data_IF_720809542997
#
_entry.id   IF_720809542997
#
_cell.length_a   1.000
_cell.length_b   1.000
_cell.length_c   1.000
_cell.angle_alpha   90.00
_cell.angle_beta   90.00
_cell.angle_gamma   90.00
#
_symmetry.space_group_name_H-M   'P 1'
#
loop_
_entity.id
_entity.type
_entity.pdbx_description
1 polymer ?
#
# COMPACT_ATOMS: atom_id res chain seq x y z
N UNK A 1 28.10 -7.44 11.09
CA UNK A 1 27.06 -7.40 10.23
C UNK A 1 26.34 -8.26 11.43
N UNK A 2 25.24 -7.93 12.49
CA UNK A 2 24.73 -9.46 13.03
C UNK A 2 24.14 -10.37 12.47
N UNK A 3 24.32 -11.72 12.15
CA UNK A 3 23.92 -12.67 11.40
C UNK A 3 22.58 -12.61 11.84
N UNK A 4 21.30 -12.77 10.81
CA UNK A 4 20.10 -12.74 11.22
C UNK A 4 19.44 -13.80 10.49
N UNK A 5 18.18 -14.38 10.38
CA UNK A 5 17.73 -15.28 9.62
C UNK A 5 17.30 -14.50 7.95
N UNK A 6 17.47 -15.62 7.09
CA UNK A 6 17.22 -15.05 5.89
C UNK A 6 15.78 -15.65 5.36
N UNK A 7 15.43 -16.77 6.12
CA UNK A 7 14.74 -17.49 5.85
C UNK A 7 13.76 -17.98 6.84
N UNK A 8 12.42 -18.53 7.05
CA UNK A 8 12.26 -19.12 8.27
C UNK A 8 12.62 -20.56 8.52
N UNK A 9 13.22 -20.83 7.68
CA UNK A 9 14.40 -22.27 8.04
C UNK A 9 15.19 -22.14 8.85
N UNK A 10 15.80 -20.20 8.77
CA UNK A 10 17.39 -20.52 9.77
C UNK A 10 16.63 -19.97 10.75
N UNK A 11 15.23 -19.76 11.68
CA UNK A 11 14.94 -19.44 13.12
C UNK A 11 15.35 -20.59 13.62
N UNK A 12 15.85 -20.43 14.96
CA UNK A 12 16.12 -21.02 16.02
C UNK A 12 15.56 -20.50 17.53
N UNK A 13 14.93 -21.34 18.14
CA UNK A 13 14.63 -21.11 19.36
C UNK A 13 15.59 -20.07 20.41
N UNK A 14 16.60 -20.54 20.29
CA UNK A 14 18.09 -19.45 21.34
C UNK A 14 17.91 -18.36 20.22
N UNK A 15 17.96 -17.96 19.24
CA UNK A 15 17.72 -16.89 18.19
C UNK A 15 16.88 -15.85 18.57
N UNK A 16 15.73 -16.95 18.53
CA UNK A 16 14.31 -15.98 18.89
C UNK A 16 13.84 -15.61 20.47
N UNK A 17 14.52 -16.24 21.27
CA UNK A 17 15.05 -16.03 22.94
C UNK A 17 16.07 -14.67 23.10
N UNK A 18 17.18 -14.54 22.40
CA UNK A 18 17.99 -13.56 22.30
C UNK A 18 17.21 -12.01 22.01
N UNK A 19 16.62 -12.21 20.25
CA UNK A 19 15.86 -11.19 20.08
C UNK A 19 14.81 -10.82 20.59
N UNK A 20 14.15 -11.46 21.46
CA UNK A 20 12.75 -11.23 22.41
C UNK A 20 12.81 -10.85 23.54
N UNK A 21 13.96 -11.36 24.07
CA UNK A 21 14.55 -11.22 25.61
C UNK A 21 13.48 -11.90 25.99
N UNK A 22 13.08 -12.93 26.06
CA UNK A 22 12.18 -13.62 26.61
C UNK A 22 13.50 -15.61 26.32
N UNK A 23 12.26 -16.25 27.47
CA UNK A 23 12.87 -17.61 26.94
C UNK A 23 11.48 -18.68 26.38
N UNK A 24 11.96 -18.90 25.02
CA UNK A 24 11.61 -20.04 23.67
C UNK A 24 11.98 -21.06 23.94
N UNK A 25 11.17 -22.17 24.34
CA UNK A 25 11.47 -23.64 24.23
C UNK A 25 11.16 -23.97 23.12
N UNK A 26 10.16 -24.23 22.58
CA UNK A 26 10.13 -24.29 21.06
C UNK A 26 9.38 -23.02 20.24
N UNK A 27 8.79 -23.21 19.03
CA UNK A 27 8.16 -22.80 17.81
C UNK A 27 7.90 -23.77 16.43
N UNK A 28 6.87 -23.29 15.97
CA UNK A 28 5.99 -23.51 14.86
C UNK A 28 6.28 -22.56 13.98
N UNK A 29 6.06 -22.57 12.76
CA UNK A 29 6.39 -21.67 10.98
C UNK A 29 5.04 -22.31 10.31
N UNK A 30 3.91 -21.62 10.36
CA UNK A 30 2.91 -21.72 9.29
C UNK A 30 3.01 -20.23 7.88
N UNK A 31 3.13 -20.94 7.08
CA UNK A 31 3.58 -19.49 5.31
C UNK A 31 1.63 -19.25 5.78
N UNK A 32 1.98 -17.53 5.64
CA UNK A 32 0.41 -17.35 5.47
C UNK A 32 0.50 -16.88 4.11
N UNK A 33 -1.46 -16.55 3.15
CA UNK A 33 -1.05 -15.92 2.24
C UNK A 33 -0.80 -17.00 1.02
N UNK A 34 -1.06 -18.26 0.56
CA UNK A 34 -0.60 -18.94 -0.29
C UNK A 34 -1.04 -18.30 -1.56
N UNK A 35 -0.13 -18.19 -2.75
CA UNK A 35 -0.83 -17.23 -3.58
C UNK A 35 -1.24 -15.48 -3.33
N UNK A 36 -0.95 -14.51 -2.21
CA UNK A 36 -1.56 -13.73 -2.15
C UNK A 36 -0.16 -12.77 -1.61
N UNK A 37 1.16 -12.81 -1.40
CA UNK A 37 2.40 -12.10 -0.80
C UNK A 37 3.23 -12.38 -1.98
N UNK A 38 2.97 -11.73 -3.06
CA UNK A 38 3.89 -12.07 -4.13
C UNK A 38 5.45 -11.72 -4.05
N UNK A 39 5.58 -10.66 -3.07
CA UNK A 39 7.07 -9.54 -3.25
C UNK A 39 7.96 -10.41 -2.23
N UNK A 40 7.18 -10.97 -1.05
CA UNK A 40 7.95 -11.63 0.28
C UNK A 40 7.27 -12.91 0.68
N UNK A 41 7.58 -13.69 1.46
CA UNK A 41 7.34 -14.68 2.21
C UNK A 41 7.16 -13.90 3.61
N UNK A 42 5.54 -14.02 3.44
CA UNK A 42 4.81 -13.99 4.79
C UNK A 42 4.47 -15.28 5.58
N UNK A 43 4.76 -15.16 7.55
CA UNK A 43 4.82 -16.15 8.13
C UNK A 43 4.22 -16.24 9.38
N UNK A 44 3.15 -17.08 9.82
CA UNK A 44 3.15 -17.00 11.37
C UNK A 44 4.15 -17.75 12.38
N UNK A 45 4.61 -17.36 13.39
CA UNK A 45 5.21 -17.84 14.09
C UNK A 45 4.46 -18.04 15.19
N UNK A 46 4.51 -19.09 15.72
CA UNK A 46 3.90 -19.73 17.18
C UNK A 46 4.90 -19.73 18.08
N UNK A 47 4.97 -19.72 19.19
CA UNK A 47 5.70 -19.70 20.00
C UNK A 47 5.52 -20.44 21.70
N UNK A 48 6.14 -21.09 21.83
CA UNK A 48 6.11 -21.70 23.19
C UNK A 48 7.31 -21.43 24.00
N UNK A 49 6.49 -20.45 25.00
CA UNK A 49 7.22 -19.23 26.19
C UNK A 49 6.46 -19.43 27.32
N UNK A 50 6.16 -18.82 28.38
CA UNK A 50 5.88 -18.58 29.57
C UNK A 50 5.31 -17.28 29.20
N UNK A 51 6.20 -16.24 28.64
CA UNK A 51 6.42 -14.64 28.87
C UNK A 51 6.14 -14.00 27.09
N UNK A 52 5.73 -13.17 26.57
CA UNK A 52 5.80 -12.53 26.01
C UNK A 52 4.61 -12.58 24.44
N UNK A 53 4.81 -12.76 23.45
CA UNK A 53 3.96 -12.76 22.37
C UNK A 53 3.44 -14.69 22.50
N UNK A 54 2.52 -14.70 22.19
CA UNK A 54 2.39 -16.40 21.81
C UNK A 54 2.01 -16.58 20.06
N UNK A 55 1.65 -15.38 19.30
CA UNK A 55 2.41 -15.43 17.83
C UNK A 55 2.93 -14.26 17.62
N UNK A 56 4.05 -14.49 16.36
CA UNK A 56 4.42 -13.15 15.06
C UNK A 56 4.35 -13.46 14.27
N UNK A 57 4.22 -12.34 13.55
CA UNK A 57 4.74 -12.40 11.80
C UNK A 57 5.77 -12.37 11.19
N UNK A 58 6.33 -13.33 10.95
CA UNK A 58 7.91 -13.26 9.97
C UNK A 58 7.46 -12.89 8.87
N UNK A 59 8.06 -11.73 8.37
CA UNK A 59 8.34 -11.19 6.53
C UNK A 59 9.84 -11.59 6.77
N UNK A 60 10.06 -11.98 5.04
CA UNK A 60 11.62 -12.20 4.48
C UNK A 60 11.66 -12.48 2.97
N UNK A 61 12.28 -12.43 2.50
CA UNK A 61 12.35 -11.98 1.05
C UNK A 61 11.77 -13.17 0.63
N UNK A 62 11.09 -12.89 -0.80
CA UNK A 62 10.44 -13.83 -1.53
C UNK A 62 11.60 -15.50 -1.95
N UNK A 63 10.86 -16.47 -2.39
CA UNK A 63 11.88 -17.72 -2.32
C UNK A 63 11.60 -17.73 -3.76
N UNK A 64 11.36 -16.65 -4.55
CA UNK A 64 11.19 -16.76 -5.86
C UNK A 64 11.87 -15.43 -6.43
N UNK A 65 13.03 -15.88 -7.33
CA UNK A 65 14.11 -15.17 -7.79
C UNK A 65 13.31 -13.82 -8.23
N UNK A 66 12.24 -13.80 -9.51
CA UNK A 66 11.85 -12.83 -10.20
C UNK A 66 11.31 -11.99 -9.10
N UNK A 67 10.46 -12.40 -8.17
CA UNK A 67 9.54 -11.52 -7.18
C UNK A 67 10.76 -11.31 -6.29
N UNK A 68 11.99 -11.61 -6.00
CA UNK A 68 13.00 -10.77 -5.46
C UNK A 68 13.29 -9.59 -6.13
N UNK A 69 13.56 -9.81 -7.34
CA UNK A 69 13.95 -9.46 -8.42
C UNK A 69 13.44 -7.70 -8.25
N UNK A 70 11.80 -7.94 -9.07
CA UNK A 70 11.19 -6.60 -8.43
C UNK A 70 11.13 -5.95 -7.42
N UNK A 71 10.99 -6.89 -6.06
CA UNK A 71 10.90 -6.32 -4.78
C UNK A 71 12.62 -5.45 -4.50
N UNK A 72 13.79 -5.69 -5.33
CA UNK A 72 14.74 -5.51 -5.06
C UNK A 72 14.92 -3.95 -6.12
N UNK A 73 14.49 -3.88 -7.32
CA UNK A 73 14.54 -2.85 -8.43
C UNK A 73 13.67 -1.99 -7.58
N UNK A 74 12.45 -2.25 -6.56
CA UNK A 74 11.84 -0.57 -5.88
C UNK A 74 12.30 -0.50 -4.65
N UNK A 75 13.37 -1.29 -3.95
CA UNK A 75 13.77 -0.98 -2.79
C UNK A 75 12.70 -1.51 -1.67
N UNK A 76 11.91 -2.45 -1.84
CA UNK A 76 10.03 -2.37 -1.01
C UNK A 76 10.79 -3.08 0.15
N UNK A 77 12.24 -4.25 0.52
CA UNK A 77 12.48 -4.51 1.73
C UNK A 77 12.93 -3.76 2.26
N UNK A 78 13.72 -2.55 1.57
CA UNK A 78 14.63 -1.46 2.48
C UNK A 78 13.84 -0.44 3.16
N UNK A 79 12.27 -0.25 2.45
CA UNK A 79 11.52 1.10 2.76
C UNK A 79 10.81 0.75 3.91
N UNK A 80 10.64 -1.51 4.00
CA UNK A 80 9.23 -1.45 5.00
C UNK A 80 10.15 -1.47 6.22
N UNK A 81 11.75 -2.29 6.35
CA UNK A 81 12.51 -1.57 7.04
C UNK A 81 12.49 -0.24 7.91
N UNK A 82 12.92 0.47 6.65
CA UNK A 82 13.09 1.80 7.64
C UNK A 82 11.48 2.26 8.19
N UNK A 83 10.45 1.82 7.59
CA UNK A 83 9.54 2.32 7.85
C UNK A 83 9.13 1.73 9.32
N UNK A 84 9.67 0.51 9.56
CA UNK A 84 9.23 0.14 10.98
C UNK A 84 10.29 0.38 12.02
N UNK A 85 11.44 0.66 11.58
CA UNK A 85 13.09 1.04 12.86
C UNK A 85 12.67 2.54 12.95
N UNK A 86 11.93 3.48 11.65
CA UNK A 86 12.75 4.61 12.09
C UNK A 86 10.89 5.70 12.06
N UNK A 87 10.36 5.25 11.31
CA UNK A 87 9.04 6.05 11.04
C UNK A 87 7.97 5.36 12.20
N UNK A 88 7.43 4.86 12.22
CA UNK A 88 6.27 3.97 12.64
C UNK A 88 6.99 4.41 14.42
N UNK A 89 8.01 3.98 14.62
CA UNK A 89 8.05 4.44 16.41
C UNK A 89 7.94 6.18 16.27
N UNK A 90 7.21 6.69 15.39
CA UNK A 90 7.79 8.64 15.90
C UNK A 90 5.74 8.53 15.39
N UNK A 91 4.95 8.19 15.29
CA UNK A 91 3.73 8.00 14.71
C UNK A 91 2.81 7.44 15.43
N UNK A 92 1.57 8.20 15.52
CA UNK A 92 0.22 7.88 16.52
C UNK A 92 -0.86 6.77 15.55
N UNK A 93 -0.64 6.71 14.28
CA UNK A 93 -1.50 5.86 13.37
C UNK A 93 -1.03 3.91 13.91
N UNK A 94 -1.52 3.27 14.40
CA UNK A 94 -1.17 2.02 14.27
C UNK A 94 -1.24 1.27 13.46
N UNK A 95 0.22 0.81 13.46
CA UNK A 95 0.57 -0.24 12.42
C UNK A 95 1.23 -1.24 13.66
N UNK A 96 1.68 -2.60 13.18
CA UNK A 96 1.82 -3.85 14.04
C UNK A 96 3.47 -3.21 14.75
N UNK A 97 3.36 -3.95 15.63
CA UNK A 97 4.66 -3.75 16.85
C UNK A 97 5.57 -4.33 15.91
N UNK A 98 6.92 -3.77 15.88
CA UNK A 98 7.89 -4.13 15.16
C UNK A 98 9.02 -4.94 16.55
N UNK A 99 8.99 -6.15 16.59
CA UNK A 99 9.58 -6.83 17.47
C UNK A 99 11.49 -6.72 17.28
N UNK A 100 11.66 -7.24 16.01
CA UNK A 100 12.98 -7.15 15.48
C UNK A 100 12.75 -6.79 14.17
N UNK A 101 14.09 -6.27 13.35
CA UNK A 101 13.98 -5.76 11.79
C UNK A 101 15.70 -5.92 11.67
N UNK A 102 15.71 -6.07 10.41
CA UNK A 102 16.95 -6.64 10.05
C UNK A 102 17.29 -6.41 8.40
N UNK A 103 18.26 -5.65 7.44
CA UNK A 103 18.16 -5.35 6.05
C UNK A 103 19.58 -5.02 5.64
N UNK A 104 20.32 -6.26 5.00
CA UNK A 104 21.53 -5.93 4.97
C UNK A 104 21.42 -5.53 3.51
N UNK A 105 22.26 -4.65 3.21
CA UNK A 105 22.08 -3.48 1.79
C UNK A 105 22.83 -3.91 0.79
N UNK A 106 23.65 -5.62 0.99
CA UNK A 106 24.88 -5.68 -0.28
C UNK A 106 23.94 -7.06 -0.60
N UNK A 107 22.93 -7.85 0.04
CA UNK A 107 22.45 -8.91 -0.10
C UNK A 107 20.82 -8.63 -0.18
N UNK A 108 20.70 -7.88 0.15
CA UNK A 108 19.66 -7.50 -0.35
C UNK A 108 18.57 -8.01 0.72
N UNK A 109 18.98 -9.22 2.29
CA UNK A 109 18.73 -10.43 3.06
C UNK A 109 17.72 -8.72 4.04
N UNK A 110 16.31 -9.83 4.17
CA UNK A 110 15.25 -8.69 4.96
C UNK A 110 14.82 -9.69 6.32
N UNK A 111 14.46 -9.62 7.22
CA UNK A 111 13.99 -9.85 8.19
C UNK A 111 12.95 -9.39 9.17
N UNK A 112 12.19 -9.24 9.42
CA UNK A 112 10.83 -8.26 10.27
C UNK A 112 10.14 -9.65 11.13
N UNK A 113 9.89 -9.21 12.49
CA UNK A 113 9.41 -10.29 13.26
C UNK A 113 7.95 -8.95 14.63
N UNK A 114 7.08 -8.91 13.49
CA UNK A 114 6.18 -8.39 14.00
C UNK A 114 4.99 -8.52 14.68
N UNK A 115 4.12 -7.98 15.74
CA UNK A 115 2.98 -8.46 15.86
C UNK A 115 2.19 -8.82 14.80
N UNK A 116 1.53 -9.92 15.35
CA UNK A 116 0.04 -11.05 14.90
C UNK A 116 -0.91 -10.55 15.02
N UNK A 117 -1.84 -9.92 14.25
CA UNK A 117 -3.24 -8.64 14.55
C UNK A 117 -3.98 -9.67 14.50
N UNK A 118 -3.92 -10.77 14.81
CA UNK A 118 -5.12 -12.17 14.55
C UNK A 118 -6.45 -11.81 14.86
N UNK A 119 -6.66 -11.10 16.13
CA UNK A 119 -7.40 -10.70 16.94
C UNK A 119 -8.56 -9.23 16.21
N UNK A 120 -7.68 -8.67 15.00
CA UNK A 120 -8.25 -8.03 14.19
C UNK A 120 -9.33 -8.71 12.91
N UNK A 121 -10.16 -7.96 12.85
CA UNK A 121 -10.52 -8.08 11.11
C UNK A 121 -10.23 -7.79 10.19
N UNK A 122 -9.41 -8.52 9.17
CA UNK A 122 -9.03 -8.15 7.84
C UNK A 122 -9.74 -7.44 7.03
N UNK A 123 -8.94 -6.45 6.57
CA UNK A 123 -10.14 -5.98 5.20
C UNK A 123 -10.45 -7.16 4.24
N UNK A 124 -11.26 -6.59 3.13
CA UNK A 124 -11.15 -7.40 1.58
C UNK A 124 -11.45 -6.20 1.01
N UNK A 125 -10.59 -6.55 -0.52
CA UNK A 125 -11.11 -5.30 -1.34
C UNK A 125 -12.31 -6.06 -2.41
N UNK A 126 -12.84 -7.13 -2.29
CA UNK A 126 -13.95 -7.53 -2.74
C UNK A 126 -15.87 -7.33 -1.84
N UNK A 127 -15.17 -7.13 -0.64
CA UNK A 127 -15.99 -7.61 0.08
C UNK A 127 -16.44 -5.67 0.68
N UNK A 128 -15.85 -4.42 0.58
CA UNK A 128 -15.58 -3.70 0.88
C UNK A 128 -15.66 -3.24 2.46
N UNK A 129 -15.88 -2.38 2.59
CA UNK A 129 -15.92 -1.28 4.19
C UNK A 129 -17.22 -1.08 4.34
N UNK A 130 -18.07 -0.65 5.74
CA UNK A 130 -18.61 0.36 6.20
C UNK A 130 -18.47 1.84 6.48
N UNK A 131 -19.80 2.58 6.45
CA UNK A 131 -19.21 3.76 6.02
C UNK A 131 -18.24 4.45 7.77
N UNK A 132 -18.85 4.14 8.59
CA UNK A 132 -17.84 3.85 10.21
C UNK A 132 -16.70 3.88 9.48
N UNK A 133 -16.08 2.10 9.34
CA UNK A 133 -15.21 1.77 9.12
C UNK A 133 -14.30 3.10 7.69
N UNK A 134 -14.72 3.46 6.55
CA UNK A 134 -13.90 4.58 5.64
C UNK A 134 -13.84 5.67 6.70
N UNK A 135 -14.88 6.36 7.60
CA UNK A 135 -14.36 7.41 8.09
C UNK A 135 -13.14 6.87 9.58
N UNK A 136 -13.05 6.07 10.02
CA UNK A 136 -11.94 5.37 10.59
C UNK A 136 -10.61 5.11 9.71
N UNK A 137 -10.68 4.74 8.55
CA UNK A 137 -9.48 4.89 7.48
C UNK A 137 -9.00 6.38 6.93
N UNK A 138 -10.11 7.48 6.97
CA UNK A 138 -9.92 8.72 6.62
C UNK A 138 -9.20 9.52 7.68
N UNK A 139 -9.55 9.18 8.87
CA UNK A 139 -8.96 9.75 10.35
C UNK A 139 -7.43 9.29 10.09
N UNK A 140 -7.60 7.71 9.89
CA UNK A 140 -5.79 7.21 10.01
C UNK A 140 -5.06 8.13 9.26
N UNK A 141 -5.49 8.23 8.06
CA UNK A 141 -4.44 8.71 6.86
C UNK A 141 -4.15 10.21 6.79
N UNK A 142 -5.26 10.96 7.76
CA UNK A 142 -5.09 12.45 7.78
C UNK A 142 -4.15 12.28 8.87
N UNK A 143 -4.17 12.02 9.92
CA UNK A 143 -3.05 11.37 11.00
C UNK A 143 -1.56 11.09 10.91
N UNK A 144 -1.66 10.02 9.94
CA UNK A 144 -0.16 9.75 9.14
C UNK A 144 0.62 10.74 8.43
N UNK A 145 -0.42 11.30 7.43
CA UNK A 145 0.04 12.55 6.60
C UNK A 145 0.06 14.36 7.83
N UNK A 146 -0.36 14.30 8.02
CA UNK A 146 0.29 15.73 9.09
C UNK A 146 0.71 15.25 9.91
N UNK A 147 1.17 14.05 10.31
CA UNK A 147 2.51 13.66 11.38
C UNK A 147 3.75 13.45 10.79
N UNK A 148 3.67 13.80 8.96
CA UNK A 148 5.13 13.77 7.92
C UNK A 148 4.79 14.64 6.97
N UNK A 149 4.02 15.47 7.11
CA UNK A 149 3.81 16.68 6.75
C UNK A 149 4.71 17.92 5.98
N UNK A 150 5.65 17.19 5.39
CA UNK A 150 6.97 18.19 4.77
C UNK A 150 8.27 18.19 5.40
N UNK A 151 8.24 16.89 5.77
CA UNK A 151 9.01 16.64 6.56
C UNK A 151 9.97 15.97 6.32
N UNK A 152 11.67 16.93 6.67
CA UNK A 152 12.74 16.13 6.07
C UNK A 152 13.42 14.90 6.72
N UNK A 153 12.93 14.32 7.91
CA UNK A 153 13.68 13.53 8.71
C UNK A 153 14.13 12.00 8.50
N UNK A 154 12.59 11.66 7.53
CA UNK A 154 12.85 10.50 6.30
C UNK A 154 13.04 10.62 4.93
N UNK A 155 14.07 11.25 4.61
CA UNK A 155 14.90 11.63 2.87
C UNK A 155 15.41 9.99 2.80
N UNK A 156 16.01 9.53 3.65
CA UNK A 156 16.18 7.78 2.75
C UNK A 156 14.99 7.46 2.06
N UNK A 157 13.69 7.46 2.35
CA UNK A 157 12.29 7.17 1.63
C UNK A 157 12.51 7.99 0.60
N UNK A 158 12.42 7.79 -0.63
CA UNK A 158 12.32 8.35 -2.17
C UNK A 158 11.03 8.70 -2.38
N UNK A 159 11.05 9.97 -2.84
CA UNK A 159 9.84 10.42 -3.99
C UNK A 159 9.15 9.47 -4.86
N UNK A 160 7.63 9.19 -4.85
CA UNK A 160 6.88 8.25 -5.85
C UNK A 160 7.24 8.68 -7.60
N UNK A 161 8.43 8.85 -7.68
CA UNK A 161 8.95 9.50 -9.43
C UNK A 161 10.46 9.11 -9.74
N UNK A 162 10.81 7.81 -9.16
CA UNK A 162 12.09 7.25 -9.34
C UNK A 162 11.96 6.74 -10.87
N UNK A 163 13.25 6.72 -11.44
CA UNK A 163 13.25 6.61 -12.54
C UNK A 163 12.62 5.01 -13.22
N UNK A 164 12.77 3.79 -11.84
CA UNK A 164 12.41 3.25 -12.19
C UNK A 164 10.40 2.87 -12.20
N UNK A 165 9.72 3.76 -11.39
CA UNK A 165 8.73 4.09 -11.32
C UNK A 165 8.03 4.70 -12.37
N UNK A 166 8.53 5.53 -13.14
CA UNK A 166 8.39 6.14 -14.00
C UNK A 166 7.90 4.96 -15.28
N UNK A 167 9.15 4.23 -15.47
CA UNK A 167 9.42 3.27 -16.80
C UNK A 167 8.08 2.11 -16.42
N UNK A 168 8.67 1.79 -15.35
CA UNK A 168 7.61 0.64 -14.69
C UNK A 168 6.08 0.87 -15.24
N UNK A 169 5.47 1.98 -14.95
CA UNK A 169 4.13 2.52 -15.26
C UNK A 169 3.93 2.54 -16.45
N UNK A 170 5.10 3.36 -17.20
CA UNK A 170 4.75 3.67 -18.69
C UNK A 170 4.55 2.06 -19.39
N UNK A 171 5.44 1.42 -19.39
CA UNK A 171 5.48 0.33 -19.90
C UNK A 171 4.47 -0.66 -19.19
N UNK A 172 3.81 -0.63 -17.98
CA UNK A 172 2.56 -1.41 -17.88
C UNK A 172 1.57 -1.03 -17.95
N UNK A 173 1.10 0.24 -18.45
CA UNK A 173 0.01 1.09 -18.48
C UNK A 173 -0.12 0.56 -19.99
N UNK A 174 1.24 0.53 -21.02
CA UNK A 174 1.22 0.10 -22.38
C UNK A 174 0.90 -1.34 -22.77
N UNK A 175 1.63 -2.26 -21.78
CA UNK A 175 1.14 -3.08 -22.05
C UNK A 175 -0.37 -3.96 -21.63
N UNK A 176 -0.72 -3.46 -20.70
CA UNK A 176 -1.66 -3.92 -19.66
C UNK A 176 -3.06 -3.25 -20.79
N UNK A 177 -3.16 -1.87 -20.93
CA UNK A 177 -4.46 -1.58 -21.78
C UNK A 177 -5.19 -2.57 -22.95
N UNK A 178 -4.39 -2.73 -24.11
CA UNK A 178 -4.84 -4.04 -24.80
C UNK A 178 -5.79 -4.75 -24.22
N UNK A 179 -4.95 -5.34 -23.12
CA UNK A 179 -6.35 -6.60 -22.60
C UNK A 179 -7.45 -6.33 -22.11
N UNK A 180 -7.53 -4.63 -21.21
CA UNK A 180 -8.48 -4.54 -20.45
C UNK A 180 -9.48 -3.90 -21.70
N UNK A 181 -9.08 -3.40 -22.98
CA UNK A 181 -9.93 -2.75 -24.08
C UNK A 181 -10.42 -4.39 -24.17
N UNK A 182 -9.77 -5.23 -24.68
CA UNK A 182 -10.10 -6.87 -25.10
C UNK A 182 -10.94 -7.91 -24.00
N UNK A 183 -10.97 -7.51 -22.78
CA UNK A 183 -11.50 -8.27 -21.86
C UNK A 183 -13.00 -7.48 -20.92
N UNK A 184 -12.40 -6.67 -20.91
CA UNK A 184 -13.18 -5.73 -20.10
C UNK A 184 -13.85 -4.57 -20.88
N UNK A 185 -14.17 -4.63 -22.02
CA UNK A 185 -14.88 -3.04 -22.67
C UNK A 185 -15.75 -3.36 -22.33
N UNK A 186 -16.70 -3.39 -21.83
CA UNK A 186 -18.01 -3.21 -20.74
C UNK A 186 -17.81 -2.19 -19.85
N UNK A 187 -16.74 -2.23 -19.07
CA UNK A 187 -16.42 -1.11 -17.79
C UNK A 187 -15.96 0.25 -18.23
N UNK A 188 -15.37 0.49 -20.13
CA UNK A 188 -14.87 1.00 -20.19
C UNK A 188 -15.68 2.39 -20.50
N UNK A 189 -15.51 3.03 -19.40
CA UNK A 189 -16.58 4.24 -20.11
C UNK A 189 -16.07 5.14 -21.57
N UNK A 190 -17.20 5.87 -22.28
CA UNK A 190 -17.31 6.75 -23.70
C UNK A 190 -15.90 7.52 -23.34
N UNK A 191 -15.38 7.63 -24.30
CA UNK A 191 -13.84 8.32 -24.83
C UNK A 191 -13.12 8.09 -23.57
N UNK A 192 -12.88 6.92 -22.85
CA UNK A 192 -11.56 6.65 -22.04
C UNK A 192 -10.86 5.93 -22.84
N UNK A 193 -11.40 4.79 -24.18
CA UNK A 193 -10.42 4.50 -25.03
C UNK A 193 -9.34 5.42 -26.15
N UNK A 194 -10.03 6.30 -25.75
CA UNK A 194 -9.06 7.28 -27.14
C UNK A 194 -8.38 7.86 -25.81
N UNK A 195 -8.19 8.13 -25.11
CA UNK A 195 -7.61 9.29 -24.25
C UNK A 195 -6.56 8.15 -23.19
N UNK A 196 -6.69 7.45 -22.71
CA UNK A 196 -5.82 6.08 -21.88
C UNK A 196 -4.51 5.76 -22.34
N UNK A 197 -4.62 5.90 -23.72
CA UNK A 197 -3.04 5.35 -24.07
C UNK A 197 -2.15 6.66 -24.37
N UNK A 198 -2.88 7.95 -24.34
CA UNK A 198 -2.15 9.15 -24.46
C UNK A 198 -1.12 9.37 -22.52
N UNK A 199 -2.11 8.86 -22.01
CA UNK A 199 -1.65 8.72 -20.24
C UNK A 199 0.03 8.53 -20.56
N UNK A 200 0.35 6.95 -21.34
CA UNK A 200 1.73 6.58 -21.34
C UNK A 200 2.52 7.50 -21.40
N UNK A 201 2.24 8.56 -22.63
CA UNK A 201 3.56 9.95 -22.39
C UNK A 201 3.37 10.85 -21.68
N UNK A 202 2.32 10.85 -20.63
CA UNK A 202 2.07 12.05 -19.77
C UNK A 202 2.62 11.25 -18.50
N UNK A 203 2.63 10.14 -18.37
CA UNK A 203 2.98 9.47 -16.96
C UNK A 203 4.39 10.30 -16.34
N UNK A 204 5.59 10.71 -16.83
CA UNK A 204 6.45 11.44 -16.61
C UNK A 204 6.21 12.80 -15.72
N UNK A 205 5.28 13.42 -16.13
CA UNK A 205 4.93 14.56 -15.89
C UNK A 205 3.96 14.39 -14.78
N UNK A 206 2.74 13.86 -14.45
CA UNK A 206 1.71 13.35 -13.75
C UNK A 206 2.78 12.89 -12.39
N UNK A 207 3.72 12.11 -12.35
CA UNK A 207 4.09 11.75 -11.10
C UNK A 207 4.82 12.84 -10.95
N UNK A 208 5.82 13.56 -11.57
CA UNK A 208 6.48 14.84 -11.47
C UNK A 208 5.95 15.62 -10.36
N UNK A 209 3.97 15.83 -10.81
CA UNK A 209 2.98 16.52 -10.28
C UNK A 209 2.99 15.95 -8.89
N UNK A 210 2.60 14.82 -9.09
CA UNK A 210 2.10 14.17 -7.09
C UNK A 210 3.26 13.82 -6.37
N UNK A 211 3.94 14.58 -7.23
CA UNK A 211 5.41 14.23 -5.96
C UNK A 211 6.30 15.86 -6.12
N UNK A 212 5.31 16.92 -6.52
CA UNK A 212 5.88 18.52 -5.78
C UNK A 212 5.01 18.69 -4.28
N UNK A 213 5.73 19.52 -3.49
CA UNK A 213 5.50 19.86 -2.18
C UNK A 213 4.09 20.53 -2.65
N UNK A 214 3.27 20.49 -1.55
CA UNK A 214 3.62 19.64 0.00
C UNK A 214 3.21 17.74 -0.52
N UNK A 215 4.34 17.63 0.60
CA UNK A 215 4.51 15.68 0.14
C UNK A 215 4.07 15.73 2.07
N UNK A 216 4.26 14.47 2.29
CA UNK A 216 4.02 13.60 3.18
C UNK A 216 4.83 12.01 3.06
N UNK A 217 4.89 11.49 3.92
CA UNK A 217 4.90 9.43 4.05
C UNK A 217 3.44 9.28 3.41
N UNK A 218 3.66 8.74 2.14
CA UNK A 218 2.49 7.74 2.31
C UNK A 218 2.61 6.30 2.32
N UNK A 219 1.70 5.53 2.75
CA UNK A 219 1.69 3.75 2.89
C UNK A 219 1.93 3.17 1.24
N UNK A 220 1.44 3.72 0.01
CA UNK A 220 1.69 3.81 -1.11
C UNK A 220 1.14 2.14 -1.41
N UNK A 221 0.44 1.60 -1.10
CA UNK A 221 -0.30 0.40 -0.97
C UNK A 221 -1.54 0.54 -0.39
N UNK A 222 -2.87 0.99 -0.28
CA UNK A 222 -3.38 1.50 0.60
C UNK A 222 -4.45 0.89 0.42
N UNK A 223 -4.75 -0.57 0.55
CA UNK A 223 -6.12 -1.51 -0.57
C UNK A 223 -6.60 -1.91 1.30
N UNK A 224 -7.92 -2.26 1.17
CA UNK A 224 -8.40 -2.85 2.35
C UNK A 224 -7.97 -3.83 2.55
N UNK A 225 -7.11 -4.76 1.89
CA UNK A 225 -6.50 -6.50 2.59
C UNK A 225 -5.13 -5.44 3.03
N UNK A 226 -4.91 -4.46 3.20
CA UNK A 226 -3.57 -4.05 4.18
C UNK A 226 -4.40 -3.51 5.32
N UNK A 227 -5.63 -3.27 5.94
CA UNK A 227 -6.34 -2.16 6.64
C UNK A 227 -6.70 -3.30 7.47
N UNK A 228 -6.52 -3.68 9.11
CA UNK A 228 -7.17 -4.21 9.77
C UNK A 228 -7.62 -3.75 10.57
N UNK A 229 -9.31 -4.34 11.08
CA UNK A 229 -10.28 -3.36 11.71
C UNK A 229 -10.37 -4.04 13.06
N UNK A 230 -10.29 -2.83 14.38
CA UNK A 230 -11.20 -3.06 15.90
C UNK A 230 -12.04 -2.49 16.02
N UNK A 231 -12.57 -2.50 17.11
CA UNK A 231 -13.67 -2.11 17.52
C UNK A 231 -13.60 -0.27 17.71
N UNK A 232 -12.66 0.42 17.64
CA UNK A 232 -12.52 1.68 17.90
C UNK A 232 -10.91 2.37 17.08
N UNK A 233 -10.41 1.34 16.21
CA UNK A 233 -10.00 1.98 15.62
C UNK A 233 -8.96 0.78 14.38
N UNK A 234 -8.17 1.44 13.35
CA UNK A 234 -7.78 0.82 12.18
C UNK A 234 -6.10 0.54 12.45
N UNK A 235 -5.67 -0.76 12.02
CA UNK A 235 -4.29 -0.95 12.10
C UNK A 235 -4.08 -0.68 10.31
N UNK A 236 -2.76 -0.14 9.81
CA UNK A 236 -2.57 0.10 8.67
C UNK A 236 -0.95 -1.21 8.53
N UNK A 237 -1.26 -2.05 7.79
CA UNK A 237 -0.06 -2.98 7.42
C UNK A 237 0.52 -3.38 5.93
N UNK A 238 1.87 -3.86 5.91
CA UNK A 238 2.33 -3.98 4.65
C UNK A 238 3.05 -2.57 4.04
N UNK A 239 3.98 -2.41 4.96
CA UNK A 239 4.61 -0.38 4.19
C UNK A 239 5.88 -0.68 2.99
N UNK A 240 5.59 -1.57 2.66
CA UNK A 240 7.07 -1.99 1.51
C UNK A 240 6.83 -1.19 0.51
N UNK A 241 5.56 -0.78 0.18
CA UNK A 241 5.24 0.40 -1.10
C UNK A 241 5.33 1.99 -0.30
N UNK A 242 5.52 2.22 0.74
CA UNK A 242 5.52 3.58 1.57
C UNK A 242 6.90 4.27 0.44
N UNK A 243 6.04 5.76 0.57
CA UNK A 243 6.84 6.63 -0.38
C UNK A 243 6.79 8.16 0.39
N UNK A 244 7.38 9.11 -0.42
CA UNK A 244 6.99 10.36 -0.28
C UNK A 244 6.24 10.66 -1.61
N UNK A 245 4.81 10.98 -1.23
CA UNK A 245 3.93 11.56 -2.39
C UNK A 245 3.29 12.91 -2.00
N UNK A 246 1.89 12.84 -2.52
CA UNK A 246 1.12 14.24 -2.14
C UNK A 246 0.41 13.61 -0.84
N UNK A 247 -0.12 14.64 -0.45
CA UNK A 247 -1.02 13.77 0.80
C UNK A 247 -2.01 13.22 0.31
N UNK A 248 -2.81 13.87 -1.29
CA UNK A 248 -4.15 12.86 -1.54
C UNK A 248 -3.81 11.48 -1.96
N UNK A 249 -2.49 10.93 -2.25
CA UNK A 249 -2.15 9.70 -3.39
C UNK A 249 -2.30 8.32 -2.40
N UNK A 250 -2.82 8.03 -0.47
CA UNK A 250 -3.45 6.97 -0.45
C UNK A 250 -4.87 7.23 -0.63
N UNK A 251 -5.06 8.59 -0.40
CA UNK A 251 -7.35 8.75 -0.63
C UNK A 251 -7.29 8.58 -1.50
N UNK A 252 -6.29 8.58 -2.42
CA UNK A 252 -7.19 8.28 -4.15
C UNK A 252 -6.82 7.20 -4.08
N UNK A 253 -6.15 6.47 -4.01
CA UNK A 253 -6.01 4.88 -4.05
C UNK A 253 -6.84 4.37 -3.39
N UNK A 254 -7.47 4.45 -2.45
CA UNK A 254 -8.13 4.02 -1.00
C UNK A 254 -9.93 4.33 -1.87
N UNK A 255 -10.41 5.18 -2.06
CA UNK A 255 -11.39 5.83 -2.67
C UNK A 255 -11.71 5.36 -3.73
N UNK A 256 -10.90 5.34 -4.60
CA UNK A 256 -11.06 5.18 -6.25
C UNK A 256 -10.69 3.44 -6.44
N UNK A 257 -10.43 2.78 -5.86
CA UNK A 257 -10.34 1.32 -5.89
C UNK A 257 -10.78 0.50 -5.05
N UNK A 258 -10.62 0.94 -3.56
CA UNK A 258 -11.40 -0.10 -2.71
C UNK A 258 -13.02 0.11 -2.44
N UNK A 259 -13.51 1.66 -2.91
CA UNK A 259 -14.69 1.97 -2.57
C UNK A 259 -16.16 1.71 -4.11
N UNK A 260 -16.82 1.37 -3.89
CA UNK A 260 -18.05 1.91 -4.92
C UNK A 260 -18.65 2.58 -4.82
N UNK A 261 -19.00 3.25 -5.72
CA UNK A 261 -19.40 4.44 -6.65
C UNK A 261 -20.49 4.45 -5.39
N UNK A 262 -21.49 4.04 -4.50
CA UNK A 262 -22.81 4.55 -3.64
C UNK A 262 -21.75 4.77 -2.41
N UNK A 263 -20.78 4.15 -2.11
CA UNK A 263 -19.94 4.32 -0.62
C UNK A 263 -19.17 5.72 -0.86
N UNK A 264 -19.18 5.64 -2.17
CA UNK A 264 -18.18 7.19 -2.44
C UNK A 264 -18.93 8.28 -2.29
N UNK A 265 -20.49 8.30 -2.87
CA UNK A 265 -21.55 9.08 -3.33
C UNK A 265 -21.88 9.15 -1.60
N UNK A 266 -21.89 8.67 -0.83
CA UNK A 266 -22.64 8.36 0.76
C UNK A 266 -21.74 9.89 1.31
N UNK A 267 -20.65 10.25 1.26
CA UNK A 267 -20.03 11.56 2.10
C UNK A 267 -19.23 11.90 0.95
N UNK A 268 -19.45 13.62 1.34
CA UNK A 268 -17.59 13.92 0.88
C UNK A 268 -16.21 13.95 1.40
N UNK A 269 -15.89 12.50 1.23
CA UNK A 269 -15.07 11.36 1.71
C UNK A 269 -13.60 12.62 1.74
N UNK A 270 -13.11 13.22 0.54
CA UNK A 270 -12.22 14.49 0.00
C UNK A 270 -12.48 15.11 1.15
N UNK A 271 -13.65 15.95 1.07
CA UNK A 271 -13.49 16.92 2.11
C UNK A 271 -13.39 16.94 3.71
N UNK A 272 -14.13 15.65 4.11
CA UNK A 272 -13.44 15.02 5.51
C UNK A 272 -12.27 15.08 5.74
N UNK A 273 -11.57 14.24 4.62
CA UNK A 273 -9.63 14.20 4.71
C UNK A 273 -9.56 15.56 5.17
N UNK A 274 -9.20 16.78 4.12
CA UNK A 274 -8.85 17.85 3.79
C UNK A 274 -8.93 18.59 5.22
N UNK A 275 -10.57 18.48 6.09
CA UNK A 275 -10.85 18.87 7.49
C UNK A 275 -9.94 18.69 8.44
N UNK A 276 -9.91 17.19 8.50
CA UNK A 276 -8.65 16.33 9.92
C UNK A 276 -7.80 17.20 9.24
N UNK A 277 -7.18 17.05 8.17
CA UNK A 277 -5.20 17.88 7.92
C UNK A 277 -5.75 19.39 8.42
N UNK A 278 -6.70 20.00 8.24
CA UNK A 278 -6.46 21.19 9.39
C UNK A 278 -6.70 21.13 10.90
N UNK A 279 -7.20 20.22 11.05
CA UNK A 279 -7.51 19.60 12.78
C UNK A 279 -6.66 19.27 13.47
N UNK A 280 -5.41 19.35 12.25
CA UNK A 280 -4.09 18.65 12.88
C UNK A 280 -2.98 19.95 13.01
N UNK A 281 -3.69 20.54 11.90
CA UNK A 281 -2.92 22.42 12.22
C UNK A 281 -2.77 22.82 10.85
N UNK A 282 -2.68 22.05 9.73
CA UNK A 282 -2.18 21.72 8.50
C UNK A 282 -2.71 23.27 7.71
N UNK A 283 -2.35 23.70 7.46
CA UNK A 283 -2.69 25.44 6.40
C UNK A 283 -2.83 24.86 4.85
N UNK A 284 -3.44 23.96 4.58
CA UNK A 284 -3.43 23.51 2.78
C UNK A 284 -5.01 24.06 2.33
N UNK A 285 -4.52 24.47 1.09
CA UNK A 285 -5.94 25.15 0.46
C UNK A 285 -6.80 24.08 -0.30
N UNK A 286 -8.23 23.92 0.08
CA UNK A 286 -9.48 22.89 -0.30
C UNK A 286 -8.88 22.55 -1.90
N UNK A 287 -8.91 23.81 -2.54
CA UNK A 287 -8.82 23.51 -4.00
C UNK A 287 -8.08 22.66 -4.56
N UNK A 288 -6.24 23.21 -3.86
CA UNK A 288 -5.07 22.90 -4.07
C UNK A 288 -5.27 21.39 -3.72
N UNK A 289 -5.53 20.97 -2.74
CA UNK A 289 -6.05 19.56 -2.51
C UNK A 289 -6.93 18.49 -3.53
N UNK A 290 -7.78 19.29 -3.75
CA UNK A 290 -9.07 18.92 -4.93
C UNK A 290 -8.45 18.44 -5.84
N UNK A 291 -7.77 19.54 -6.73
CA UNK A 291 -7.06 19.11 -7.84
C UNK A 291 -5.97 18.41 -8.38
N UNK A 292 -5.17 18.29 -6.97
CA UNK A 292 -4.22 17.18 -6.67
C UNK A 292 -4.85 15.58 -6.78
N UNK A 293 -6.12 15.68 -5.83
CA UNK A 293 -6.61 14.52 -5.37
C UNK A 293 -7.30 14.20 -7.34
N UNK A 294 -7.34 14.72 -8.03
CA UNK A 294 -7.90 14.43 -9.30
C UNK A 294 -6.76 14.12 -10.26
N UNK A 295 -5.61 14.46 -9.77
CA UNK A 295 -4.24 13.84 -10.23
C UNK A 295 -3.80 12.66 -9.83
N UNK A 296 -4.03 12.60 -8.52
CA UNK A 296 -3.73 11.15 -7.91
C UNK A 296 -4.61 9.79 -8.46
N UNK A 297 -5.80 10.72 -8.84
CA UNK A 297 -6.86 9.29 -9.24
C UNK A 297 -6.79 9.15 -10.36
N UNK A 298 -6.29 9.64 -11.03
CA UNK A 298 -5.64 9.55 -12.69
C UNK A 298 -4.13 9.05 -12.68
N UNK A 299 -3.39 8.81 -11.83
CA UNK A 299 -2.62 8.28 -11.52
C UNK A 299 -2.50 6.67 -11.33
N UNK A 300 -3.64 6.53 -9.97
CA UNK A 300 -4.27 5.04 -9.68
C UNK A 300 -5.23 4.62 -10.66
N UNK A 301 -6.02 4.99 -11.60
CA UNK A 301 -6.35 4.76 -13.00
C UNK A 301 -5.34 3.91 -13.90
N UNK A 302 -4.05 4.38 -14.10
CA UNK A 302 -2.92 3.63 -14.41
C UNK A 302 -2.76 2.44 -14.38
N UNK A 303 -2.73 2.65 -12.32
CA UNK A 303 -2.30 1.45 -11.46
C UNK A 303 -3.34 0.32 -11.74
N UNK A 304 -4.36 0.56 -11.65
CA UNK A 304 -5.68 -0.48 -11.31
C UNK A 304 -5.40 -0.98 -13.05
N UNK A 305 -5.14 -0.27 -14.07
CA UNK A 305 -5.21 -1.48 -15.43
C UNK A 305 -3.88 -1.45 -15.49
N UNK A 306 -2.64 -1.37 -14.69
CA UNK A 306 -1.48 -2.36 -14.57
C UNK A 306 -1.97 -3.91 -13.83
N UNK A 307 -2.31 -3.61 -12.77
CA UNK A 307 -2.98 -4.88 -11.52
C UNK A 307 -3.57 -5.61 -12.57
N UNK A 308 -4.88 -5.11 -12.91
CA UNK A 308 -6.32 -6.04 -13.35
C UNK A 308 -5.45 -7.03 -14.60
N UNK A 309 -4.57 -6.20 -15.46
CA UNK A 309 -3.75 -7.01 -16.73
C UNK A 309 -3.21 -7.87 -15.86
N UNK A 310 -2.88 -7.82 -14.64
CA UNK A 310 -1.69 -8.83 -14.16
C UNK A 310 -2.38 -9.96 -13.84
N UNK A 311 -3.72 -9.82 -13.08
CA UNK A 311 -4.08 -11.11 -12.70
C UNK A 311 -4.28 -12.06 -13.34
N UNK A 312 -4.48 -13.36 -12.67
CA UNK A 312 -5.16 -14.42 -13.50
C UNK A 312 -6.76 -14.77 -13.71
N UNK A 313 -7.22 -14.19 -14.42
CA UNK A 313 -8.27 -14.27 -14.82
C UNK A 313 -9.39 -15.67 -14.87
N UNK A 314 -8.08 -16.91 -15.23
CA UNK A 314 -8.85 -17.83 -15.31
C UNK A 314 -9.52 -18.55 -13.42
N UNK A 315 -8.81 -17.68 -13.19
CA UNK A 315 -8.79 -17.80 -11.16
C UNK A 315 -10.34 -17.08 -11.30
N UNK A 316 -11.35 -17.16 -10.55
CA UNK A 316 -12.62 -16.52 -10.36
C UNK A 316 -12.37 -15.49 -9.23
N UNK A 317 -11.41 -15.35 -8.10
CA UNK A 317 -10.73 -13.83 -7.39
C UNK A 317 -10.25 -13.49 -8.02
N UNK A 318 -9.30 -13.44 -9.13
CA UNK A 318 -8.73 -13.22 -9.69
C UNK A 318 -9.48 -12.31 -10.73
N UNK A 319 -10.61 -12.55 -11.07
CA UNK A 319 -11.86 -11.75 -12.33
C UNK A 319 -12.71 -10.80 -11.48
N UNK A 320 -13.11 -11.40 -10.11
CA UNK A 320 -13.54 -10.55 -9.24
C UNK A 320 -12.72 -9.09 -9.22
N UNK A 321 -12.07 -9.65 -8.46
CA UNK A 321 -10.47 -8.09 -8.50
C UNK A 321 -10.67 -7.21 -9.63
N UNK A 322 -10.34 -7.64 -10.40
CA UNK A 322 -9.68 -6.95 -12.10
C UNK A 322 -11.30 -6.11 -11.95
N UNK A 323 -12.15 -6.79 -12.34
CA UNK A 323 -13.72 -6.58 -12.30
C UNK A 323 -14.16 -4.98 -11.30
N UNK A 324 -13.78 -5.57 -10.55
CA UNK A 324 -14.40 -4.53 -9.04
C UNK A 324 -12.92 -3.13 -9.35
N UNK A 325 -11.55 -3.16 -9.31
CA UNK A 325 -10.68 -2.25 -9.36
C UNK A 325 -10.97 -1.56 -10.70
N UNK A 326 -11.46 -1.98 -11.52
CA UNK A 326 -11.68 -1.29 -13.41
C UNK A 326 -13.13 -0.62 -13.11
N UNK A 327 -14.10 -1.33 -12.49
CA UNK A 327 -15.66 -0.84 -12.04
C UNK A 327 -14.96 0.57 -11.35
N UNK A 328 -14.66 0.73 -10.14
CA UNK A 328 -14.43 1.41 -8.88
C UNK A 328 -13.69 2.69 -9.18
N UNK A 329 -12.42 2.47 -10.02
CA UNK A 329 -11.53 3.41 -11.04
C UNK A 329 -12.38 4.27 -11.81
N UNK A 330 -12.74 3.28 -13.02
CA UNK A 330 -13.24 3.94 -13.61
C UNK A 330 -14.84 5.11 -13.70
N UNK A 331 -15.37 4.22 -12.83
CA UNK A 331 -16.84 5.38 -12.16
C UNK A 331 -16.31 6.31 -11.32
N UNK A 332 -15.24 6.41 -10.24
CA UNK A 332 -14.98 7.66 -9.92
C UNK A 332 -13.96 8.67 -10.71
N UNK A 333 -13.11 8.11 -12.17
CA UNK A 333 -12.99 8.73 -12.67
C UNK A 333 -13.42 10.06 -13.14
N UNK A 334 -14.96 9.29 -13.92
CA UNK A 334 -15.97 9.87 -14.38
C UNK A 334 -16.74 10.95 -13.48
N UNK A 335 -16.99 10.47 -12.20
CA UNK A 335 -17.33 11.88 -10.94
C UNK A 335 -16.43 12.08 -10.43
N UNK A 336 -15.11 12.34 -11.14
CA UNK A 336 -14.39 13.68 -10.75
C UNK A 336 -14.10 14.54 -11.74
N UNK A 337 -14.60 13.86 -13.02
CA UNK A 337 -13.99 14.74 -13.74
C UNK A 337 -12.11 14.52 -14.37
N UNK A 338 -12.00 13.72 -13.96
CA UNK A 338 -10.56 13.58 -14.29
C UNK A 338 -9.73 13.31 -15.45
N UNK A 339 -10.86 13.03 -15.97
CA UNK A 339 -10.22 12.50 -18.08
C UNK A 339 -10.10 14.35 -18.69
N UNK A 340 -10.59 14.81 -17.58
CA UNK A 340 -10.62 16.59 -18.44
C UNK A 340 -8.85 17.14 -18.27
N UNK A 341 -7.83 16.08 -17.41
CA UNK A 341 -6.60 16.38 -17.08
C UNK A 341 -5.26 16.07 -18.57
N UNK A 342 -6.38 14.99 -18.98
CA UNK A 342 -5.54 13.87 -20.52
C UNK A 342 -5.77 15.39 -21.52
N UNK A 343 -4.34 15.57 -21.76
CA UNK A 343 -4.25 16.38 -22.52
C UNK A 343 -3.61 15.78 -24.11
#
# INVERSE_FOLDING_TARGET
>A
MTDFPHSPSDLTAAWLSDVLKISVEDFSVEPLGEGVGILGLVTRITLTADQGPKTLIGKFQSPVEGNRDIANLYNMYEREYVFYTEIAPTLSVRSPQCHFAAYDPNSHAFCLLLEDLRDYRVGDQLSGCSVDECESIVHALAALHAATWMTEDFKQIGRHNSENQVAGMQAGLAAGWPKIEAEFSALVPEGCAEKIPQLVNQIPALLAQITQDPICISHGDLRLDNIFFADDHVALVDFQAVCRSAPEHDLAYFLTQSLSQSMRQNRDWLRMYHQELVRHGIDYPFDACEHRFKQCALYFLCYAVVIASALDLANERGQQLATTILTNSFTALVELDALALIE
#
